data_IF_019772855855
#
_entry.id   IF_019772855855
#
_cell.length_a   1.000
_cell.length_b   1.000
_cell.length_c   1.000
_cell.angle_alpha   90.00
_cell.angle_beta   90.00
_cell.angle_gamma   90.00
#
_symmetry.space_group_name_H-M   'P 1'
#
loop_
_entity.id
_entity.type
_entity.pdbx_description
1 polymer ?
#
# COMPACT_ATOMS: atom_id res chain seq x y z
N UNK A 1 18.39 -36.90 52.57
CA UNK A 1 17.32 -38.40 52.76
C UNK A 1 16.48 -38.46 53.65
N UNK A 2 15.16 -39.18 53.40
CA UNK A 2 14.75 -40.44 53.24
C UNK A 2 13.91 -40.31 51.65
N UNK A 3 14.12 -41.43 51.26
CA UNK A 3 13.43 -42.00 49.66
C UNK A 3 12.21 -42.79 50.66
N UNK A 4 10.71 -43.23 49.75
CA UNK A 4 10.34 -43.03 48.39
C UNK A 4 9.16 -44.07 48.27
N UNK A 5 8.13 -43.58 47.83
CA UNK A 5 7.40 -44.46 47.33
C UNK A 5 6.28 -43.76 46.72
N UNK A 6 5.02 -43.89 45.78
CA UNK A 6 5.37 -44.85 44.82
C UNK A 6 4.46 -44.47 43.12
N UNK A 7 4.67 -45.33 42.43
CA UNK A 7 4.52 -45.88 40.78
C UNK A 7 2.93 -45.71 40.63
N UNK A 8 2.88 -45.11 38.83
CA UNK A 8 2.07 -45.44 38.38
C UNK A 8 2.46 -44.02 37.52
N UNK A 9 2.13 -44.33 35.93
CA UNK A 9 2.22 -45.47 34.92
C UNK A 9 1.59 -44.86 33.85
N UNK A 10 2.66 -45.06 32.28
CA UNK A 10 1.53 -45.15 31.04
C UNK A 10 1.30 -43.83 30.36
N UNK A 11 2.25 -43.42 29.36
CA UNK A 11 1.70 -42.46 28.15
C UNK A 11 0.18 -42.74 27.59
N UNK A 12 -0.43 -41.86 27.15
CA UNK A 12 -1.57 -41.55 26.18
C UNK A 12 -1.59 -40.32 25.52
N UNK A 13 -1.00 -40.34 24.37
CA UNK A 13 -0.82 -39.51 23.21
C UNK A 13 -2.70 -38.84 23.22
N UNK A 14 -3.26 -37.59 23.26
CA UNK A 14 -4.35 -37.51 22.82
C UNK A 14 -4.44 -36.25 21.43
N UNK A 15 -4.21 -36.41 20.33
CA UNK A 15 -4.03 -35.01 19.31
C UNK A 15 -5.80 -34.23 19.56
N UNK A 16 -5.14 -33.39 20.24
CA UNK A 16 -6.13 -32.69 20.09
C UNK A 16 -6.00 -30.90 18.88
N UNK A 17 -6.15 -31.15 17.38
CA UNK A 17 -6.29 -30.86 16.46
C UNK A 17 -7.28 -29.42 17.18
N UNK A 18 -6.59 -28.74 17.33
CA UNK A 18 -6.91 -27.25 17.23
C UNK A 18 -6.76 -26.34 16.11
N UNK A 19 -7.60 -26.80 15.06
CA UNK A 19 -7.62 -26.15 13.82
C UNK A 19 -7.86 -24.35 13.64
N UNK A 20 -6.82 -24.12 14.28
CA UNK A 20 -6.59 -22.39 13.89
C UNK A 20 -6.80 -21.69 12.43
N UNK A 21 -8.17 -21.75 11.61
CA UNK A 21 -8.10 -21.52 10.63
C UNK A 21 -8.52 -19.90 11.01
N UNK A 22 -7.34 -19.56 11.59
CA UNK A 22 -7.37 -17.52 11.67
C UNK A 22 -5.51 -17.60 11.52
N UNK A 23 -5.92 -16.32 10.33
CA UNK A 23 -4.88 -15.86 9.96
C UNK A 23 -4.69 -15.55 8.33
N UNK A 24 -6.04 -15.61 7.46
CA UNK A 24 -6.27 -15.75 6.38
C UNK A 24 -6.14 -13.74 6.26
N UNK A 25 -5.76 -13.45 6.85
CA UNK A 25 -5.94 -11.75 6.99
C UNK A 25 -4.55 -10.92 8.12
N UNK A 26 -3.63 -11.91 7.53
CA UNK A 26 -1.77 -10.64 7.87
C UNK A 26 -1.94 -10.37 6.82
N UNK A 27 -2.04 -8.81 6.98
CA UNK A 27 -1.38 -8.05 6.16
C UNK A 27 -0.13 -7.93 5.95
N UNK A 28 0.33 -8.83 5.12
CA UNK A 28 1.75 -8.87 5.26
C UNK A 28 2.86 -7.62 5.04
N UNK A 29 3.71 -7.64 5.83
CA UNK A 29 4.43 -6.14 6.36
C UNK A 29 4.89 -5.64 4.72
N UNK A 30 4.62 -4.40 4.55
CA UNK A 30 5.23 -3.78 3.39
C UNK A 30 6.48 -3.56 3.40
N UNK A 31 7.29 -3.96 2.57
CA UNK A 31 8.67 -3.74 2.22
C UNK A 31 9.14 -2.07 2.99
N UNK A 32 10.40 -1.69 3.40
CA UNK A 32 11.06 -0.71 3.19
C UNK A 32 11.11 0.71 2.21
N UNK A 33 11.50 -0.39 1.45
CA UNK A 33 11.55 0.84 -0.19
C UNK A 33 10.60 1.19 -0.65
N UNK A 34 9.19 -0.18 -0.36
CA UNK A 34 8.14 0.50 -0.87
C UNK A 34 7.23 1.80 -0.12
N UNK A 35 7.42 2.02 1.15
CA UNK A 35 7.03 2.49 2.43
C UNK A 35 8.42 3.79 2.07
N UNK A 36 9.48 3.79 2.13
CA UNK A 36 10.07 4.89 1.63
C UNK A 36 9.59 5.42 0.37
N UNK A 37 9.23 4.88 -1.02
CA UNK A 37 8.61 4.71 -2.62
C UNK A 37 7.51 5.95 -1.95
N UNK A 38 6.88 5.47 -1.39
CA UNK A 38 5.36 6.06 -1.14
C UNK A 38 5.31 7.21 -0.38
N UNK A 39 6.27 7.61 0.54
CA UNK A 39 6.04 8.92 1.82
C UNK A 39 6.80 9.53 0.58
N UNK A 40 8.11 9.71 -0.23
CA UNK A 40 8.75 10.43 -0.93
C UNK A 40 8.05 11.04 -2.08
N UNK A 41 6.95 10.26 -2.39
CA UNK A 41 5.79 10.41 -3.30
C UNK A 41 5.03 11.30 -3.13
N UNK A 42 4.51 11.09 -1.31
CA UNK A 42 3.39 11.74 -1.13
C UNK A 42 4.23 13.11 -0.42
N UNK A 43 5.82 13.13 0.00
CA UNK A 43 5.85 14.33 0.44
C UNK A 43 5.42 15.98 -0.14
N UNK A 44 5.94 16.34 -1.42
CA UNK A 44 5.48 16.99 -2.15
C UNK A 44 3.85 17.76 -2.37
N UNK A 45 3.16 16.93 -1.69
CA UNK A 45 1.64 17.39 -1.16
C UNK A 45 1.42 17.98 0.26
N UNK A 46 2.67 18.08 1.03
CA UNK A 46 2.53 18.37 2.88
C UNK A 46 2.87 19.52 2.72
N UNK A 47 3.55 20.15 1.67
CA UNK A 47 4.22 21.49 1.74
C UNK A 47 3.34 22.54 1.37
N UNK A 48 3.62 23.88 1.96
CA UNK A 48 2.88 25.02 1.83
C UNK A 48 2.59 25.40 0.47
N UNK A 49 3.45 24.97 -0.40
CA UNK A 49 3.33 25.48 -1.65
C UNK A 49 3.66 24.86 -2.84
N UNK A 50 2.72 24.65 -4.33
CA UNK A 50 2.57 23.58 -5.32
C UNK A 50 3.82 24.00 -6.02
N UNK A 51 4.73 22.87 -6.38
CA UNK A 51 5.96 22.64 -6.92
C UNK A 51 5.47 21.38 -8.38
N UNK A 52 6.83 21.88 -9.04
CA UNK A 52 6.74 20.85 -10.23
C UNK A 52 6.76 19.19 -9.70
N UNK A 53 7.11 18.86 -8.68
CA UNK A 53 7.20 17.79 -8.29
C UNK A 53 6.23 17.24 -7.37
N UNK A 54 4.88 17.80 -7.76
CA UNK A 54 3.36 16.87 -7.03
C UNK A 54 2.62 16.58 -8.57
N UNK A 55 3.37 17.11 -10.02
CA UNK A 55 3.08 16.73 -11.46
C UNK A 55 3.85 15.56 -11.24
N UNK A 56 4.84 15.46 -11.33
CA UNK A 56 6.08 14.34 -11.09
C UNK A 56 5.50 12.98 -10.09
N UNK A 57 5.49 13.89 -9.12
CA UNK A 57 4.29 12.38 -7.70
C UNK A 57 3.49 11.81 -8.72
N UNK A 58 2.27 12.50 -9.19
CA UNK A 58 1.88 11.73 -10.02
C UNK A 58 2.12 11.10 -11.16
N UNK A 59 2.51 11.53 -12.20
CA UNK A 59 3.14 10.54 -13.23
C UNK A 59 3.59 9.17 -12.48
N UNK A 60 4.90 9.93 -11.57
CA UNK A 60 5.16 8.33 -10.65
C UNK A 60 3.95 7.36 -10.04
N UNK A 61 3.02 8.00 -9.59
CA UNK A 61 2.12 7.04 -9.07
C UNK A 61 1.38 6.27 -10.18
N UNK A 62 0.96 6.97 -11.33
CA UNK A 62 0.16 6.50 -12.22
C UNK A 62 0.78 4.74 -13.08
N UNK A 63 2.38 5.62 -12.86
CA UNK A 63 3.07 4.63 -13.80
C UNK A 63 3.16 3.68 -12.87
N UNK A 64 3.31 3.22 -11.98
CA UNK A 64 3.85 2.49 -10.43
C UNK A 64 2.46 1.52 -10.66
N UNK A 65 1.46 2.86 -10.03
CA UNK A 65 0.42 2.02 -9.50
C UNK A 65 -0.91 0.87 -10.18
N UNK A 66 -0.89 2.37 -11.40
CA UNK A 66 -2.18 1.49 -12.23
C UNK A 66 -1.55 0.91 -13.81
N UNK A 67 -0.31 1.38 -13.95
CA UNK A 67 0.55 0.40 -15.09
C UNK A 67 1.21 -0.20 -15.00
N UNK A 68 1.45 -0.54 -13.33
CA UNK A 68 2.55 -1.64 -13.12
C UNK A 68 3.49 -1.10 -13.94
N UNK A 69 4.62 -0.62 -14.39
CA UNK A 69 5.85 -0.37 -14.80
C UNK A 69 6.91 0.18 -13.90
N UNK A 70 7.50 -1.00 -13.47
CA UNK A 70 8.71 -0.62 -12.82
C UNK A 70 10.36 -0.36 -13.31
N UNK A 71 10.13 -0.35 -14.75
CA UNK A 71 11.17 -0.22 -15.12
C UNK A 71 11.92 1.05 -15.11
N UNK A 72 12.92 1.41 -14.76
CA UNK A 72 13.63 2.85 -14.23
C UNK A 72 13.72 3.20 -12.79
N UNK A 73 13.05 2.26 -12.16
CA UNK A 73 13.48 2.22 -10.41
C UNK A 73 14.42 1.54 -10.00
N UNK A 74 14.78 1.86 -9.07
CA UNK A 74 15.74 1.48 -8.27
C UNK A 74 15.99 -0.18 -8.38
N UNK A 75 17.09 -0.82 -8.16
CA UNK A 75 16.98 -2.50 -7.99
C UNK A 75 15.94 -2.66 -6.62
N UNK A 76 16.86 -2.00 -5.97
CA UNK A 76 16.01 -2.33 -4.38
C UNK A 76 14.43 -1.94 -4.16
N UNK A 77 14.11 -0.89 -4.71
CA UNK A 77 12.50 -0.99 -5.14
C UNK A 77 11.63 -2.14 -6.10
N UNK A 78 12.47 -2.19 -7.30
CA UNK A 78 11.62 -3.16 -7.99
C UNK A 78 11.19 -4.96 -7.73
N UNK A 79 12.79 -4.82 -7.12
CA UNK A 79 13.10 -6.41 -6.16
C UNK A 79 11.57 -6.36 -4.74
N UNK A 80 11.39 -4.80 -3.94
CA UNK A 80 10.43 -5.04 -3.35
C UNK A 80 9.15 -5.00 -4.01
N UNK A 81 8.84 -4.34 -5.16
CA UNK A 81 7.28 -4.68 -5.56
C UNK A 81 7.10 -6.27 -5.73
N UNK A 82 8.20 -6.47 -6.29
CA UNK A 82 8.37 -8.07 -7.11
C UNK A 82 7.88 -9.07 -6.04
N UNK A 83 8.01 -8.41 -4.77
CA UNK A 83 8.01 -9.64 -3.77
C UNK A 83 6.66 -9.44 -2.81
N UNK A 84 5.91 -8.84 -3.04
CA UNK A 84 4.19 -8.40 -2.55
C UNK A 84 3.26 -8.88 -3.98
N UNK A 85 2.14 -9.17 -3.38
CA UNK A 85 0.95 -9.33 -4.19
C UNK A 85 0.84 -7.77 -4.45
N UNK A 86 0.33 -7.87 -6.02
CA UNK A 86 -0.47 -6.19 -6.55
C UNK A 86 -0.95 -5.66 -5.81
N UNK A 87 -2.27 -6.59 -5.03
CA UNK A 87 -3.51 -6.07 -4.56
C UNK A 87 -2.39 -5.38 -3.25
N UNK A 88 -1.49 -5.97 -2.65
CA UNK A 88 -0.36 -5.30 -1.25
C UNK A 88 -0.05 -3.70 -1.86
N UNK A 89 0.72 -3.69 -2.90
CA UNK A 89 1.08 -2.37 -3.34
C UNK A 89 -0.37 -1.13 -3.29
N UNK A 90 -1.72 -1.82 -4.01
CA UNK A 90 -2.32 -1.07 -4.27
C UNK A 90 -2.84 -0.40 -3.00
N UNK A 91 -3.41 -1.69 -2.37
CA UNK A 91 -3.67 -1.34 -0.54
C UNK A 91 -2.64 -0.60 0.03
N UNK A 92 -1.01 -0.40 -0.04
CA UNK A 92 -0.07 0.20 0.88
C UNK A 92 -0.40 1.60 0.32
N UNK A 93 -0.88 1.73 -1.36
CA UNK A 93 -0.53 3.27 -1.96
C UNK A 93 -1.57 4.21 -1.59
N UNK A 94 -2.87 3.29 -1.15
CA UNK A 94 -4.67 3.73 -0.96
C UNK A 94 -4.39 5.35 -0.19
N UNK A 95 -3.62 5.10 1.21
CA UNK A 95 -3.86 6.32 2.56
C UNK A 95 -2.83 7.34 1.52
N UNK A 96 -2.34 7.23 0.57
CA UNK A 96 -1.02 8.65 -0.05
C UNK A 96 -2.23 8.97 -0.73
N UNK A 97 -2.55 8.35 -1.91
CA UNK A 97 -3.42 9.11 -2.78
C UNK A 97 -4.70 9.88 -2.21
N UNK A 98 -5.56 9.11 -1.57
CA UNK A 98 -6.33 9.92 -0.82
C UNK A 98 -5.85 11.33 -0.05
N UNK A 99 -4.61 11.26 0.74
CA UNK A 99 -3.85 12.37 1.62
C UNK A 99 -3.66 13.22 0.06
N UNK A 100 -2.62 13.03 -1.30
CA UNK A 100 -2.45 13.69 -1.92
C UNK A 100 -3.79 14.74 -2.66
N UNK A 101 -4.47 13.48 -3.07
CA UNK A 101 -6.18 13.73 -3.49
C UNK A 101 -7.04 15.41 -2.61
N UNK A 102 -6.88 15.17 -1.12
CA UNK A 102 -7.15 16.09 -0.22
C UNK A 102 -6.63 17.36 -0.49
N UNK A 103 -5.10 17.26 -0.82
CA UNK A 103 -4.35 18.48 -0.33
C UNK A 103 -4.73 19.29 -1.64
N UNK A 104 -4.76 19.01 -3.03
CA UNK A 104 -5.12 19.40 -4.18
C UNK A 104 -6.19 19.70 -4.63
N UNK A 105 -7.58 19.09 -3.70
CA UNK A 105 -8.35 19.47 -3.75
C UNK A 105 -9.10 20.46 -3.31
N UNK A 106 -8.48 20.67 -1.80
CA UNK A 106 -8.28 21.75 -0.80
C UNK A 106 -7.89 23.00 -1.13
N UNK A 107 -6.85 22.73 -1.97
CA UNK A 107 -5.94 23.98 -2.89
C UNK A 107 -7.10 24.60 -4.36
N UNK A 108 -7.56 23.81 -4.86
CA UNK A 108 -8.76 24.12 -5.52
C UNK A 108 -10.10 24.66 -4.87
N UNK A 109 -10.45 24.29 -3.68
CA UNK A 109 -10.90 24.74 -3.04
C UNK A 109 -10.99 26.53 -2.83
N UNK A 110 -9.65 27.29 -3.06
CA UNK A 110 -9.38 28.41 -2.68
C UNK A 110 -9.32 28.92 -4.04
N UNK A 111 -9.24 28.58 -5.28
CA UNK A 111 -9.40 29.37 -6.39
C UNK A 111 -10.76 29.38 -7.38
N UNK A 112 -10.55 30.20 -8.21
CA UNK A 112 -12.51 30.71 -8.91
C UNK A 112 -12.60 29.50 -9.42
N UNK A 113 -14.00 29.19 -9.92
CA UNK A 113 -14.62 28.49 -9.71
C UNK A 113 -14.50 27.89 -11.28
N UNK A 114 -14.45 29.27 -12.03
CA UNK A 114 -14.39 28.85 -13.61
C UNK A 114 -12.69 28.63 -14.25
N UNK A 115 -11.51 28.34 -12.87
CA UNK A 115 -10.56 27.80 -13.84
C UNK A 115 -10.56 25.86 -13.70
N UNK A 116 -10.03 25.75 -14.81
CA UNK A 116 -9.79 24.39 -15.05
C UNK A 116 -8.86 23.96 -14.37
N UNK A 117 -8.58 22.53 -13.73
CA UNK A 117 -8.49 21.64 -12.70
C UNK A 117 -6.71 21.24 -13.20
N UNK A 118 -6.38 21.85 -12.03
CA UNK A 118 -4.44 21.82 -12.45
C UNK A 118 -4.37 20.04 -12.89
N UNK A 119 -3.74 19.52 -13.63
CA UNK A 119 -3.05 18.26 -14.29
C UNK A 119 -2.94 17.41 -13.65
N UNK A 120 -2.33 17.92 -12.02
CA UNK A 120 -1.94 17.15 -10.97
C UNK A 120 -3.61 16.14 -10.80
N UNK A 121 -4.23 17.61 -10.23
CA UNK A 121 -5.37 16.97 -9.66
C UNK A 121 -6.31 16.07 -10.44
N UNK A 122 -6.79 16.33 -11.92
CA UNK A 122 -6.89 15.12 -12.79
C UNK A 122 -6.23 13.77 -12.68
N UNK A 123 -4.47 13.73 -12.63
CA UNK A 123 -4.28 13.09 -12.71
C UNK A 123 -4.70 12.03 -11.39
N UNK A 124 -4.50 12.37 -10.10
CA UNK A 124 -4.53 11.83 -8.91
C UNK A 124 -5.79 11.78 -8.95
N UNK A 125 -6.94 12.11 -9.10
CA UNK A 125 -8.52 11.55 -9.14
C UNK A 125 -8.79 10.23 -10.22
N UNK A 126 -7.95 10.50 -11.38
CA UNK A 126 -8.11 9.26 -12.23
C UNK A 126 -7.26 8.01 -11.19
N UNK A 127 -6.52 8.29 -10.85
CA UNK A 127 -5.56 7.28 -10.13
C UNK A 127 -6.12 6.92 -8.93
N UNK A 128 -7.00 7.43 -7.73
CA UNK A 128 -8.31 7.48 -7.03
C UNK A 128 -9.49 6.61 -7.60
N UNK A 129 -9.67 7.27 -8.44
CA UNK A 129 -10.98 6.02 -8.88
C UNK A 129 -10.67 4.71 -9.72
N UNK A 130 -9.40 4.78 -9.82
CA UNK A 130 -8.94 3.29 -10.64
C UNK A 130 -8.63 2.26 -9.34
N UNK A 131 -7.98 3.22 -8.53
CA UNK A 131 -8.22 2.17 -6.83
C UNK A 131 -9.13 1.93 -6.21
N UNK A 132 -10.49 2.65 -6.51
CA UNK A 132 -11.30 2.03 -6.02
C UNK A 132 -12.29 1.24 -6.61
N UNK A 133 -12.45 1.56 -8.00
CA UNK A 133 -13.41 0.49 -8.78
C UNK A 133 -12.26 -0.49 -9.45
N UNK A 134 -11.39 -0.03 -10.40
CA UNK A 134 -10.99 -1.51 -10.95
C UNK A 134 -9.81 -2.00 -10.97
N UNK A 135 -9.20 -1.78 -9.39
CA UNK A 135 -8.27 -2.28 -9.02
C UNK A 135 -8.20 -3.43 -8.22
N UNK A 136 -9.34 -3.97 -7.58
CA UNK A 136 -9.29 -5.10 -7.15
C UNK A 136 -9.64 -6.03 -8.13
N UNK A 137 -10.27 -6.18 -9.30
CA UNK A 137 -10.44 -6.84 -10.43
C UNK A 137 -9.04 -6.93 -11.53
N UNK A 138 -8.68 -6.34 -11.48
CA UNK A 138 -6.83 -6.39 -12.31
C UNK A 138 -5.78 -6.94 -11.35
N UNK A 139 -6.33 -6.62 -10.28
CA UNK A 139 -5.42 -7.44 -9.48
C UNK A 139 -5.45 -8.76 -8.80
N UNK A 140 -6.53 -9.23 -9.02
CA UNK A 140 -7.06 -10.53 -8.61
C UNK A 140 -6.55 -11.38 -9.97
N UNK A 141 -6.47 -10.66 -11.44
CA UNK A 141 -6.59 -11.70 -12.78
C UNK A 141 -4.61 -11.72 -13.17
N UNK A 142 -3.73 -11.19 -12.08
CA UNK A 142 -2.38 -11.43 -12.39
C UNK A 142 -1.97 -11.69 -10.99
#
# INVERSE_FOLDING_TARGET
MPLSAGIFGSDSQNETRTNNSEDENETEPIPLPIQSFLWRQTNPFLGSKINKLQDASCVTFERVIVQNILHGLSPSLSEAISSISRWNLVRASFPHIIQCSATLLTERAGEEESLAMSSSLVKILYILHWLLIDANVECILF
#
